data_IF_115397318761
#
_entry.id   IF_115397318761
#
_cell.length_a   1.000
_cell.length_b   1.000
_cell.length_c   1.000
_cell.angle_alpha   90.00
_cell.angle_beta   90.00
_cell.angle_gamma   90.00
#
_symmetry.space_group_name_H-M   'P 1'
#
loop_
_entity.id
_entity.type
_entity.pdbx_description
1 polymer ?
#
# COMPACT_ATOMS: atom_id res chain seq x y z
N UNK A 1 -42.51 -37.46 -36.03
CA UNK A 1 -41.06 -36.94 -36.36
C UNK A 1 -41.42 -35.59 -37.03
N UNK A 2 -40.62 -34.57 -36.00
CA UNK A 2 -40.54 -32.90 -35.85
C UNK A 2 -39.91 -32.71 -34.41
N UNK A 3 -38.51 -32.39 -34.81
CA UNK A 3 -37.85 -32.27 -33.21
C UNK A 3 -37.80 -30.67 -32.96
N UNK A 4 -38.04 -29.97 -31.92
CA UNK A 4 -37.95 -28.76 -31.93
C UNK A 4 -36.64 -27.77 -31.10
N UNK A 5 -35.67 -27.61 -31.72
CA UNK A 5 -34.52 -27.25 -31.08
C UNK A 5 -34.64 -26.20 -30.17
N UNK A 6 -34.01 -26.29 -28.81
CA UNK A 6 -33.91 -25.29 -28.17
C UNK A 6 -32.54 -24.27 -28.35
N UNK A 7 -32.18 -23.06 -28.53
CA UNK A 7 -30.69 -22.80 -29.26
C UNK A 7 -30.49 -22.64 -27.58
N UNK A 8 -29.25 -23.32 -27.59
CA UNK A 8 -27.99 -23.04 -26.53
C UNK A 8 -27.99 -21.67 -25.97
N UNK A 9 -28.21 -20.95 -25.01
CA UNK A 9 -27.77 -19.85 -24.56
C UNK A 9 -26.38 -20.25 -23.55
N UNK A 10 -25.26 -20.38 -24.32
CA UNK A 10 -23.53 -20.65 -23.57
C UNK A 10 -23.49 -19.57 -22.22
N UNK A 11 -23.95 -20.00 -21.29
CA UNK A 11 -22.98 -19.42 -20.44
C UNK A 11 -21.75 -19.58 -20.35
N UNK A 12 -20.85 -18.86 -20.82
CA UNK A 12 -19.07 -19.51 -21.21
C UNK A 12 -19.22 -18.38 -19.10
N UNK A 13 -18.95 -19.24 -17.97
CA UNK A 13 -18.54 -18.61 -17.18
C UNK A 13 -17.08 -18.07 -17.57
N UNK A 14 -16.71 -16.34 -17.51
CA UNK A 14 -16.03 -15.71 -17.84
C UNK A 14 -15.29 -15.75 -16.28
N UNK A 15 -14.31 -16.59 -15.87
CA UNK A 15 -14.06 -16.56 -14.69
C UNK A 15 -13.13 -15.07 -14.71
N UNK A 16 -13.76 -14.00 -13.97
CA UNK A 16 -13.38 -12.66 -13.78
C UNK A 16 -12.24 -12.81 -12.66
N UNK A 17 -10.82 -12.42 -12.84
CA UNK A 17 -9.86 -12.28 -12.12
C UNK A 17 -9.76 -12.06 -10.85
N UNK A 18 -10.94 -11.12 -10.34
CA UNK A 18 -11.87 -10.14 -9.72
C UNK A 18 -12.78 -10.59 -9.24
N UNK A 19 -14.06 -10.16 -7.97
CA UNK A 19 -15.36 -10.04 -8.13
C UNK A 19 -15.43 -8.92 -8.44
N UNK A 20 -16.42 -8.27 -9.14
CA UNK A 20 -17.17 -7.36 -9.95
C UNK A 20 -17.90 -6.25 -8.73
N UNK A 21 -17.72 -5.15 -8.32
CA UNK A 21 -18.74 -4.43 -7.51
C UNK A 21 -19.80 -4.75 -7.30
N UNK A 22 -20.69 -4.54 -6.18
CA UNK A 22 -21.91 -4.84 -6.22
C UNK A 22 -22.85 -3.84 -6.98
N UNK A 23 -23.96 -4.30 -7.43
CA UNK A 23 -24.60 -3.57 -8.19
C UNK A 23 -25.20 -2.41 -7.81
N UNK A 24 -24.76 -1.24 -8.40
CA UNK A 24 -24.75 0.16 -7.87
C UNK A 24 -23.74 0.78 -7.06
N UNK A 25 -22.47 0.37 -6.75
CA UNK A 25 -21.37 0.68 -5.97
C UNK A 25 -20.16 1.09 -7.08
N UNK A 26 -19.62 2.03 -7.04
CA UNK A 26 -18.19 1.99 -7.72
C UNK A 26 -17.20 0.91 -7.12
N UNK A 27 -16.41 0.92 -8.61
CA UNK A 27 -15.28 -0.24 -8.30
C UNK A 27 -14.02 0.36 -8.95
N UNK A 28 -13.04 -0.13 -8.55
CA UNK A 28 -12.22 0.20 -9.55
C UNK A 28 -11.78 0.05 -11.63
N UNK A 29 -11.10 0.27 -12.31
CA UNK A 29 -11.65 0.03 -13.59
C UNK A 29 -11.02 -1.35 -13.97
N UNK A 30 -11.57 -2.08 -14.59
CA UNK A 30 -11.17 -3.10 -14.95
C UNK A 30 -9.95 -3.20 -15.85
N UNK A 31 -9.48 -2.09 -16.65
CA UNK A 31 -8.50 -2.59 -17.61
C UNK A 31 -7.62 -2.09 -16.64
N UNK A 32 -7.26 -0.91 -16.44
CA UNK A 32 -6.20 -0.24 -15.58
C UNK A 32 -6.20 -1.48 -14.46
N UNK A 33 -6.71 -2.33 -14.05
CA UNK A 33 -6.17 -2.88 -12.86
C UNK A 33 -6.01 -4.82 -13.68
N UNK A 34 -6.57 -4.82 -14.78
CA UNK A 34 -5.85 -5.98 -15.58
C UNK A 34 -4.36 -6.14 -16.16
N UNK A 35 -3.90 -4.65 -16.95
CA UNK A 35 -3.30 -3.72 -17.58
C UNK A 35 -1.65 -4.03 -16.07
N UNK A 36 -2.48 -3.20 -15.29
CA UNK A 36 -1.25 -3.29 -14.21
C UNK A 36 -0.67 -4.99 -13.18
N UNK A 37 -1.92 -5.95 -13.05
CA UNK A 37 -1.35 -7.12 -12.95
C UNK A 37 -0.67 -8.32 -14.23
N UNK A 38 -1.02 -7.50 -15.39
CA UNK A 38 -0.13 -8.24 -16.76
C UNK A 38 1.36 -7.82 -16.26
N UNK A 39 1.08 -6.45 -16.08
CA UNK A 39 2.95 -5.92 -15.69
C UNK A 39 3.68 -6.23 -14.87
N UNK A 40 3.03 -6.59 -13.55
CA UNK A 40 3.49 -7.19 -12.44
C UNK A 40 4.32 -8.55 -12.41
N UNK A 41 3.29 -9.29 -13.02
CA UNK A 41 3.57 -10.90 -13.51
C UNK A 41 4.75 -10.88 -14.59
N UNK A 42 4.87 -10.17 -15.22
CA UNK A 42 6.22 -9.99 -16.55
C UNK A 42 7.27 -9.59 -15.35
N UNK A 43 7.35 -8.21 -14.43
CA UNK A 43 8.32 -7.83 -13.74
C UNK A 43 8.89 -8.99 -12.53
N UNK A 44 7.81 -9.87 -11.92
CA UNK A 44 8.10 -10.60 -10.90
C UNK A 44 8.87 -11.70 -11.69
N UNK A 45 8.66 -11.99 -12.75
CA UNK A 45 9.33 -13.42 -13.36
C UNK A 45 10.34 -12.89 -14.42
N UNK A 46 10.96 -11.81 -13.96
CA UNK A 46 11.88 -10.74 -14.86
C UNK A 46 13.52 -10.91 -14.06
N UNK A 47 14.42 -11.32 -14.06
CA UNK A 47 15.80 -11.90 -13.25
C UNK A 47 16.29 -10.94 -12.38
N UNK A 48 16.09 -9.20 -13.45
CA UNK A 48 16.44 -8.20 -12.51
C UNK A 48 15.32 -7.42 -12.09
N UNK A 49 14.19 -7.54 -12.13
CA UNK A 49 12.74 -7.47 -11.13
C UNK A 49 11.98 -6.58 -12.24
N UNK A 50 12.32 -6.58 -13.36
CA UNK A 50 11.20 -5.56 -14.32
C UNK A 50 11.14 -4.15 -14.51
N UNK A 51 11.45 -3.73 -12.82
CA UNK A 51 11.45 -2.16 -12.87
C UNK A 51 10.29 -2.11 -11.44
N UNK A 52 9.82 -2.84 -11.20
CA UNK A 52 8.78 -2.55 -10.60
C UNK A 52 8.37 -3.17 -9.28
N UNK A 53 8.57 -2.21 -7.88
CA UNK A 53 9.38 -2.39 -7.07
C UNK A 53 7.73 -2.35 -6.21
N UNK A 54 8.24 -2.98 -4.62
CA UNK A 54 7.16 -2.92 -3.75
C UNK A 54 6.21 -1.26 -3.37
N UNK A 55 7.90 -0.42 -3.40
CA UNK A 55 7.19 0.84 -3.44
C UNK A 55 6.10 1.56 -4.44
N UNK A 56 6.44 1.31 -5.67
CA UNK A 56 5.54 1.54 -6.74
C UNK A 56 3.95 0.76 -6.75
N UNK A 57 4.08 -0.24 -6.42
CA UNK A 57 3.21 -1.10 -6.18
C UNK A 57 2.00 -0.37 -5.07
N UNK A 58 2.53 -0.23 -4.13
CA UNK A 58 1.71 0.84 -2.90
C UNK A 58 1.60 1.85 -3.16
N UNK A 59 2.35 2.93 -4.29
CA UNK A 59 1.42 3.89 -4.56
C UNK A 59 0.89 4.17 -5.97
N UNK A 60 0.33 2.63 -6.28
CA UNK A 60 -0.53 2.29 -7.35
C UNK A 60 -2.22 3.01 -7.45
N UNK A 61 -2.51 3.55 -8.00
CA UNK A 61 -4.09 3.75 -7.65
C UNK A 61 -4.82 3.60 -8.69
N UNK A 62 -5.92 3.04 -8.99
CA UNK A 62 -7.16 3.03 -10.21
C UNK A 62 -7.80 3.74 -10.04
N UNK A 63 -8.17 4.48 -11.43
CA UNK A 63 -9.52 5.48 -11.73
C UNK A 63 -10.87 4.31 -11.08
N UNK A 64 -11.57 4.70 -10.22
CA UNK A 64 -13.03 4.64 -9.76
C UNK A 64 -14.55 4.63 -10.50
N UNK A 65 -14.69 3.80 -11.48
CA UNK A 65 -15.78 3.74 -12.26
C UNK A 65 -16.95 3.48 -11.46
N UNK A 66 -18.14 4.04 -11.67
CA UNK A 66 -19.42 3.96 -11.52
C UNK A 66 -20.44 2.78 -11.21
N UNK A 67 -19.98 2.20 -12.11
CA UNK A 67 -20.69 0.47 -12.44
C UNK A 67 -19.56 0.03 -13.30
N UNK A 68 -19.58 -1.57 -12.79
CA UNK A 68 -18.67 -2.32 -13.30
C UNK A 68 -17.96 -2.86 -13.45
N UNK A 69 -17.21 -1.87 -12.82
CA UNK A 69 -15.64 -2.36 -11.94
C UNK A 69 -15.66 -3.17 -11.00
N UNK A 70 -14.05 -3.61 -11.08
CA UNK A 70 -14.19 -4.75 -9.46
C UNK A 70 -14.12 -3.91 -8.70
N UNK A 71 -14.11 -5.25 -7.50
CA UNK A 71 -14.65 -4.65 -6.02
C UNK A 71 -12.94 -4.23 -5.02
N UNK A 72 -13.00 -2.88 -5.12
CA UNK A 72 -12.07 -2.44 -4.54
C UNK A 72 -11.40 -3.06 -3.56
N UNK A 73 -12.07 -3.60 -3.03
CA UNK A 73 -11.89 -4.11 -1.08
C UNK A 73 -10.78 -5.60 -1.58
N UNK A 74 -11.02 -6.38 -2.65
CA UNK A 74 -10.67 -7.37 -3.56
C UNK A 74 -9.23 -7.19 -4.07
N UNK A 75 -9.45 -5.87 -5.25
CA UNK A 75 -8.48 -5.46 -5.35
C UNK A 75 -7.11 -5.00 -4.96
N UNK A 76 -7.91 -4.16 -3.18
CA UNK A 76 -6.55 -3.78 -2.63
C UNK A 76 -5.94 -5.06 -1.66
N UNK A 77 -6.85 -5.97 -1.37
CA UNK A 77 -6.19 -6.88 -0.47
C UNK A 77 -5.06 -7.70 -1.67
N UNK A 78 -5.58 -7.76 -2.66
CA UNK A 78 -4.45 -8.34 -3.95
C UNK A 78 -3.38 -7.60 -3.98
N UNK A 79 -3.31 -6.68 -4.13
CA UNK A 79 -1.98 -5.24 -4.27
C UNK A 79 -1.66 -5.38 -2.81
N UNK A 80 -1.99 -5.71 -1.97
CA UNK A 80 -1.16 -5.63 -0.30
C UNK A 80 -0.21 -7.13 -0.70
N UNK A 81 -1.00 -8.22 -1.29
CA UNK A 81 -0.61 -9.49 -1.21
C UNK A 81 1.20 -9.28 -2.16
N UNK A 82 0.40 -8.42 -3.31
CA UNK A 82 1.73 -8.54 -4.27
C UNK A 82 2.75 -7.62 -3.69
N UNK A 83 2.59 -6.33 -3.01
CA UNK A 83 3.47 -5.83 -2.20
C UNK A 83 4.45 -6.67 -1.69
N UNK A 84 3.85 -7.33 -0.56
CA UNK A 84 4.55 -8.74 0.29
C UNK A 84 5.41 -9.18 -0.50
N UNK A 85 4.97 -9.72 -1.66
CA UNK A 85 5.18 -10.60 -2.43
C UNK A 85 7.13 -9.77 -3.32
N UNK A 86 6.91 -8.81 -3.48
CA UNK A 86 7.62 -8.17 -4.21
C UNK A 86 8.61 -7.19 -2.97
N UNK A 87 8.07 -7.18 -1.96
CA UNK A 87 8.89 -6.69 -0.29
C UNK A 87 9.68 -7.90 -0.36
N UNK A 88 9.41 -8.98 -0.25
CA UNK A 88 9.99 -10.68 0.08
C UNK A 88 11.20 -10.29 -1.15
N UNK A 89 10.93 -10.10 -1.82
CA UNK A 89 12.10 -10.87 -3.34
C UNK A 89 13.12 -9.37 -3.18
N UNK A 90 12.68 -8.31 -3.09
CA UNK A 90 13.89 -7.33 -2.84
C UNK A 90 14.48 -7.33 -1.67
N UNK A 91 14.28 -7.75 -0.17
CA UNK A 91 15.20 -8.36 0.23
C UNK A 91 16.07 -9.13 0.05
N UNK A 92 15.34 -10.58 -0.22
CA UNK A 92 16.38 -11.56 -0.61
C UNK A 92 17.28 -11.06 -1.51
N UNK A 93 16.67 -10.87 -2.41
CA UNK A 93 18.10 -10.52 -3.66
C UNK A 93 19.15 -9.43 -2.75
N UNK A 94 18.76 -8.24 -1.96
CA UNK A 94 19.67 -7.54 -1.32
C UNK A 94 20.65 -8.19 -0.30
N UNK A 95 20.03 -9.40 0.74
CA UNK A 95 20.63 -10.25 1.58
C UNK A 95 21.74 -10.96 0.42
N UNK A 96 20.87 -11.56 -0.69
CA UNK A 96 22.32 -12.00 -1.42
C UNK A 96 23.03 -11.19 -2.10
N UNK A 97 23.11 -10.02 -2.39
CA UNK A 97 24.12 -8.97 -2.71
C UNK A 97 25.22 -8.44 -2.21
N UNK A 98 24.67 -8.25 -0.76
CA UNK A 98 25.26 -7.16 0.17
C UNK A 98 25.38 -8.26 1.47
N UNK A 99 24.51 -9.06 1.40
CA UNK A 99 24.76 -9.86 3.34
C UNK A 99 23.83 -9.67 3.77
N UNK A 100 23.38 -10.46 5.02
CA UNK A 100 22.31 -10.84 6.16
C UNK A 100 22.58 -9.68 6.37
N UNK A 101 23.38 -9.61 7.42
CA UNK A 101 24.15 -8.43 8.50
C UNK A 101 23.85 -7.30 7.82
N UNK A 102 24.43 -6.74 6.61
CA UNK A 102 24.37 -5.48 6.00
C UNK A 102 22.93 -5.26 5.55
N UNK A 103 22.07 -5.90 5.36
CA UNK A 103 20.83 -5.49 5.18
C UNK A 103 20.27 -5.07 6.14
N UNK A 104 19.84 -5.84 7.25
CA UNK A 104 19.40 -5.19 8.75
C UNK A 104 19.91 -4.33 9.43
N UNK A 105 21.28 -4.22 9.21
CA UNK A 105 22.08 -3.09 10.01
C UNK A 105 21.15 -1.78 9.10
N UNK A 106 21.19 -1.64 7.90
CA UNK A 106 20.64 -0.39 7.35
C UNK A 106 18.76 -0.08 7.48
N UNK A 107 18.12 -1.08 7.64
CA UNK A 107 16.87 -1.32 8.16
C UNK A 107 17.07 -0.86 9.57
N UNK A 108 17.50 -1.39 10.04
CA UNK A 108 17.93 -0.38 11.84
C UNK A 108 18.18 0.94 11.51
N UNK A 109 19.14 1.27 10.83
CA UNK A 109 19.42 2.80 10.81
C UNK A 109 18.02 3.43 10.68
N UNK A 110 17.57 3.06 9.18
CA UNK A 110 16.32 3.66 9.25
C UNK A 110 14.85 3.75 9.95
N UNK A 111 14.76 2.63 11.11
CA UNK A 111 14.12 2.31 11.48
C UNK A 111 14.31 3.73 13.02
N UNK A 112 15.21 3.64 12.98
CA UNK A 112 16.37 4.42 14.42
C UNK A 112 16.28 6.25 14.14
N UNK A 113 16.01 6.33 12.37
CA UNK A 113 15.70 7.88 11.84
C UNK A 113 14.24 7.97 12.13
N UNK A 114 13.52 7.19 11.77
CA UNK A 114 12.09 7.02 11.97
C UNK A 114 11.93 7.34 13.33
N UNK A 115 12.10 6.64 14.58
CA UNK A 115 12.07 6.46 15.97
C UNK A 115 12.37 8.08 16.24
N UNK A 116 13.42 8.46 15.77
CA UNK A 116 13.82 9.75 16.09
C UNK A 116 13.27 11.44 15.94
N UNK A 117 12.91 11.02 14.82
CA UNK A 117 11.88 11.83 14.25
C UNK A 117 10.05 12.02 15.02
N UNK A 118 9.65 10.31 15.07
CA UNK A 118 8.57 10.86 15.80
C UNK A 118 8.70 11.00 17.45
N UNK A 119 10.10 10.69 18.11
CA UNK A 119 10.23 10.97 18.95
C UNK A 119 10.22 12.69 19.63
N UNK A 120 10.07 13.25 18.54
CA UNK A 120 9.78 14.92 18.96
C UNK A 120 8.65 15.65 19.57
N UNK A 121 8.91 16.42 20.55
CA UNK A 121 7.25 17.10 20.97
C UNK A 121 6.25 17.22 20.00
N UNK A 122 5.04 16.69 20.75
CA UNK A 122 3.86 17.13 19.86
C UNK A 122 3.63 18.33 19.50
N UNK A 123 3.12 18.85 18.25
CA UNK A 123 3.11 19.69 17.48
C UNK A 123 4.60 20.06 16.13
N UNK A 124 5.97 19.15 16.63
CA UNK A 124 7.12 20.04 16.20
C UNK A 124 7.56 18.54 15.44
N UNK A 125 6.51 17.36 15.41
CA UNK A 125 7.23 16.01 14.33
C UNK A 125 7.48 16.50 13.30
N UNK A 126 6.81 17.16 12.58
CA UNK A 126 6.51 17.49 11.23
C UNK A 126 6.46 18.92 10.77
N UNK A 127 6.65 19.49 9.85
CA UNK A 127 6.77 20.52 9.31
C UNK A 127 5.04 21.09 9.69
N UNK A 128 4.83 22.60 9.70
CA UNK A 128 3.39 22.73 9.68
C UNK A 128 2.75 23.51 8.08
N UNK A 129 2.12 23.04 7.54
CA UNK A 129 1.62 23.66 6.28
C UNK A 129 1.63 25.42 6.86
N UNK A 130 1.28 26.02 5.98
CA UNK A 130 0.77 27.52 6.20
C UNK A 130 -0.37 27.77 6.55
N UNK A 131 -0.54 28.97 7.38
CA UNK A 131 -1.99 28.86 8.06
C UNK A 131 -3.04 29.13 7.24
N UNK A 132 -2.81 29.39 6.00
CA UNK A 132 -3.97 29.34 4.95
C UNK A 132 -4.46 28.18 3.92
N UNK A 133 -3.09 27.41 4.35
CA UNK A 133 -2.84 25.95 3.58
C UNK A 133 -3.81 24.94 4.34
N UNK A 134 -4.34 23.78 3.80
CA UNK A 134 -4.89 22.40 4.41
C UNK A 134 -3.54 21.63 5.24
N UNK A 135 -3.58 21.02 6.40
CA UNK A 135 -2.53 19.94 6.48
C UNK A 135 -3.27 18.99 6.94
N UNK A 136 -2.53 18.01 7.60
CA UNK A 136 -3.20 16.75 8.79
C UNK A 136 -3.31 17.40 10.17
N UNK A 137 -4.22 17.27 10.36
CA UNK A 137 -4.58 17.43 12.18
C UNK A 137 -3.60 16.84 13.01
N UNK A 138 -2.65 17.99 13.80
CA UNK A 138 -1.35 17.47 14.37
C UNK A 138 -1.74 16.26 15.48
N UNK A 139 -2.88 16.70 16.39
CA UNK A 139 -3.15 15.43 17.44
C UNK A 139 -3.52 14.44 16.84
N UNK A 140 -4.05 13.49 15.79
CA UNK A 140 -4.44 12.90 14.98
C UNK A 140 -2.96 11.91 14.82
N UNK A 141 -1.49 12.85 13.73
CA UNK A 141 -0.82 12.47 13.48
C UNK A 141 -0.18 12.15 14.69
N UNK A 142 0.35 12.93 15.61
CA UNK A 142 0.87 12.85 17.06
C UNK A 142 0.53 11.54 17.87
N UNK A 143 -0.99 11.09 18.09
CA UNK A 143 -1.32 10.25 18.04
C UNK A 143 -1.03 8.85 17.92
N UNK A 144 -1.10 8.79 16.01
CA UNK A 144 -0.73 7.34 15.20
C UNK A 144 0.88 7.11 15.46
N UNK A 145 1.54 8.37 15.56
CA UNK A 145 3.26 8.27 15.67
C UNK A 145 3.49 7.71 16.57
N UNK A 146 2.61 8.28 17.98
CA UNK A 146 2.94 7.15 19.23
C UNK A 146 2.88 6.18 18.96
N UNK A 147 2.44 5.61 18.23
CA UNK A 147 2.22 3.91 18.18
C UNK A 147 2.96 3.23 17.27
N UNK A 148 3.31 3.86 16.25
CA UNK A 148 4.49 3.51 15.72
C UNK A 148 6.20 3.33 16.25
N UNK A 149 5.69 5.08 17.05
CA UNK A 149 7.24 4.67 17.96
C UNK A 149 7.05 3.32 19.07
N UNK A 150 6.16 3.71 19.82
CA UNK A 150 5.72 1.87 20.57
C UNK A 150 6.36 0.62 19.59
N UNK A 151 5.70 0.28 18.51
CA UNK A 151 6.01 -0.86 17.77
C UNK A 151 7.68 -0.65 17.56
N UNK A 152 8.09 0.70 16.99
CA UNK A 152 10.12 -0.14 16.89
C UNK A 152 10.49 0.03 18.07
N UNK A 153 9.80 0.89 19.24
CA UNK A 153 10.82 0.97 20.96
C UNK A 153 10.40 -0.44 21.35
N UNK A 154 9.36 -0.64 21.57
CA UNK A 154 8.53 -1.68 22.69
C UNK A 154 8.82 -3.37 21.98
N UNK A 155 8.45 -2.87 20.54
CA UNK A 155 7.93 -3.98 19.74
C UNK A 155 5.96 -4.15 19.93
N UNK A 156 5.53 -3.14 20.85
CA UNK A 156 3.91 -3.14 20.69
C UNK A 156 3.32 -3.70 19.32
N UNK A 157 2.24 -4.21 19.25
CA UNK A 157 1.21 -4.52 18.08
C UNK A 157 1.17 -3.47 17.53
N UNK A 158 1.46 -3.21 16.08
CA UNK A 158 0.87 -2.53 15.21
C UNK A 158 1.10 -3.13 13.85
N UNK A 159 -0.36 -3.60 13.32
CA UNK A 159 -0.72 -4.26 12.01
C UNK A 159 0.11 -3.00 11.10
N UNK A 160 1.07 -3.52 9.86
CA UNK A 160 0.55 -2.90 8.79
C UNK A 160 -0.17 -2.58 8.21
N UNK A 161 -1.96 -3.00 8.13
CA UNK A 161 -2.98 -2.45 7.62
C UNK A 161 -3.64 -1.20 7.86
N UNK A 162 -3.28 -0.73 9.51
CA UNK A 162 -3.38 0.30 10.16
C UNK A 162 -2.13 1.22 9.70
N UNK A 163 -1.14 1.06 9.00
CA UNK A 163 -0.44 2.23 8.40
C UNK A 163 -0.71 2.48 7.28
N UNK A 164 -1.24 1.30 6.63
CA UNK A 164 -2.09 1.59 4.92
C UNK A 164 -3.17 2.93 4.88
N UNK A 165 -4.45 2.19 5.79
CA UNK A 165 -5.79 2.64 5.78
C UNK A 165 -5.83 3.85 6.59
N UNK A 166 -4.72 4.28 7.21
CA UNK A 166 -4.69 5.87 8.34
C UNK A 166 -5.65 6.30 7.73
N UNK A 167 -5.89 7.52 7.78
CA UNK A 167 -7.12 8.67 7.52
C UNK A 167 -6.86 9.61 8.69
N UNK A 168 -6.31 10.64 7.97
CA UNK A 168 -6.11 12.10 9.24
C UNK A 168 -7.22 13.10 9.01
N UNK A 169 -7.77 13.96 9.69
CA UNK A 169 -8.88 14.62 9.43
C UNK A 169 -7.65 16.11 9.01
N UNK A 170 -8.50 16.48 8.39
CA UNK A 170 -7.77 17.43 7.75
C UNK A 170 -7.87 18.98 8.67
N UNK A 171 -6.74 19.89 8.47
CA UNK A 171 -6.91 21.27 9.26
C UNK A 171 -6.49 22.03 8.52
N UNK A 172 -6.61 23.49 8.71
CA UNK A 172 -5.90 24.72 8.42
C UNK A 172 -4.35 24.66 9.58
N UNK A 173 -3.51 24.65 8.78
CA UNK A 173 -2.23 24.81 10.00
C UNK A 173 -1.82 23.84 10.04
N UNK A 174 -2.15 22.55 9.74
CA UNK A 174 -2.20 21.22 9.94
C UNK A 174 -0.62 20.49 9.67
N UNK A 175 -0.25 19.65 10.06
CA UNK A 175 1.30 19.18 9.70
C UNK A 175 1.26 18.76 7.82
N UNK A 176 2.54 19.29 6.88
CA UNK A 176 2.84 18.94 5.89
C UNK A 176 1.95 17.62 5.17
N UNK A 177 1.30 17.17 4.88
CA UNK A 177 0.66 16.17 4.44
C UNK A 177 1.87 15.32 3.50
N UNK A 178 2.49 16.09 2.82
CA UNK A 178 3.43 15.05 1.97
C UNK A 178 4.79 14.87 2.90
N UNK A 179 4.83 15.52 4.22
CA UNK A 179 6.22 14.93 4.75
C UNK A 179 5.42 14.07 5.55
N UNK A 180 4.18 13.72 6.17
CA UNK A 180 3.70 12.71 6.62
C UNK A 180 3.56 11.49 6.01
N UNK A 181 2.94 11.80 4.29
CA UNK A 181 2.97 10.07 3.83
C UNK A 181 4.38 9.94 3.58
N UNK A 182 5.58 10.74 3.50
CA UNK A 182 7.12 9.95 3.44
C UNK A 182 7.23 8.90 4.73
N UNK A 183 6.84 9.73 5.54
CA UNK A 183 7.13 9.01 6.97
C UNK A 183 6.18 7.64 6.82
N UNK A 184 4.87 7.87 6.71
CA UNK A 184 4.22 6.52 6.39
C UNK A 184 4.82 5.37 5.65
N UNK A 185 5.14 5.94 4.57
CA UNK A 185 5.78 4.84 3.23
C UNK A 185 6.86 4.20 3.60
N UNK A 186 7.93 4.82 4.21
CA UNK A 186 8.83 4.30 5.39
C UNK A 186 8.76 3.70 6.00
N UNK A 187 7.70 3.60 7.23
CA UNK A 187 7.28 3.24 7.87
C UNK A 187 7.07 1.97 7.52
N UNK A 188 6.13 1.62 6.27
CA UNK A 188 5.20 0.53 5.70
C UNK A 188 6.76 -0.17 5.08
N UNK A 189 7.36 0.41 4.84
CA UNK A 189 8.93 -0.06 3.88
C UNK A 189 9.57 -0.80 4.72
N UNK A 190 9.75 0.02 6.40
CA UNK A 190 10.61 -0.97 7.73
C UNK A 190 10.01 -2.22 8.08
N UNK A 191 8.69 -1.94 7.70
CA UNK A 191 7.86 -3.10 8.87
C UNK A 191 7.67 -4.31 7.37
N UNK A 192 7.69 -4.54 6.08
CA UNK A 192 7.80 -5.29 5.21
C UNK A 192 9.23 -5.59 5.46
N UNK A 193 10.66 -5.15 5.49
CA UNK A 193 11.68 -5.47 5.25
C UNK A 193 12.01 -6.62 6.40
N UNK A 194 11.28 -6.26 7.74
CA UNK A 194 11.90 -7.31 9.05
C UNK A 194 10.26 -8.33 9.16
N UNK A 195 9.54 -8.75 8.30
CA UNK A 195 8.55 -9.81 8.14
C UNK A 195 8.97 -10.94 7.59
#
# INVERSE_FOLDING_TARGET
MTAASSPLGQNGRVTSTFPLARKGKPGYDIDEVETFLADARRAYSAIDGGGLSSDVIRHTAFRVVRRGGYSVRHVDAALERLEEAFAARERDRAIAERGEGAFYAEVRQTAQELVDRLARPHGRRFRRASALARGYHPADVDAFTDRVAGYFQNGDPLAIDAVRTIAFRSRFGGYDETQVDVVLDAVIRVMLAVR
#
